data_IF_064465875205
#
_entry.id   IF_064465875205
#
_cell.length_a   1.000
_cell.length_b   1.000
_cell.length_c   1.000
_cell.angle_alpha   90.00
_cell.angle_beta   90.00
_cell.angle_gamma   90.00
#
_symmetry.space_group_name_H-M   'P 1'
#
loop_
_entity.id
_entity.type
_entity.pdbx_description
1 polymer ?
#
# COMPACT_ATOMS: atom_id res chain seq x y z
N UNK A 1 -11.78 12.66 8.68
CA UNK A 1 -11.22 11.95 8.50
C UNK A 1 -11.07 10.68 10.42
N UNK A 2 -11.11 9.78 9.51
CA UNK A 2 -11.42 9.18 10.81
C UNK A 2 -9.74 7.72 10.92
N UNK A 3 -9.97 7.04 11.81
CA UNK A 3 -9.09 5.83 11.74
C UNK A 3 -9.43 5.28 12.81
N UNK A 4 -9.01 3.75 12.74
CA UNK A 4 -8.96 2.66 13.60
C UNK A 4 -8.03 1.51 13.46
N UNK A 5 -8.13 0.35 14.62
CA UNK A 5 -7.20 -0.42 14.70
C UNK A 5 -7.87 -1.64 14.39
N UNK A 6 -7.34 -2.56 13.49
CA UNK A 6 -8.29 -3.77 13.60
C UNK A 6 -6.91 -4.73 13.86
N UNK A 7 -7.09 -6.03 13.93
CA UNK A 7 -6.15 -7.41 14.49
C UNK A 7 -6.01 -8.32 13.57
N UNK A 8 -5.13 -9.21 12.83
CA UNK A 8 -5.40 -10.41 12.06
C UNK A 8 -5.58 -11.35 13.09
N UNK A 9 -5.83 -12.90 12.88
CA UNK A 9 -6.54 -12.96 11.73
C UNK A 9 -8.25 -12.46 11.81
N UNK A 10 -8.72 -12.17 13.05
CA UNK A 10 -10.39 -12.49 13.06
C UNK A 10 -10.75 -10.62 12.14
N UNK A 11 -9.96 -9.63 12.57
CA UNK A 11 -10.29 -8.42 11.63
C UNK A 11 -11.65 -7.65 12.36
N UNK A 12 -11.83 -8.06 13.59
CA UNK A 12 -13.31 -7.51 14.16
C UNK A 12 -12.70 -6.44 14.85
N UNK A 13 -14.08 -5.63 15.66
CA UNK A 13 -13.90 -4.24 16.03
C UNK A 13 -13.07 -4.76 17.66
N UNK A 14 -12.53 -4.17 18.20
CA UNK A 14 -11.86 -5.08 19.45
C UNK A 14 -12.44 -4.43 20.70
N UNK A 15 -12.34 -5.45 21.93
CA UNK A 15 -13.34 -4.77 22.75
C UNK A 15 -12.34 -3.89 23.40
N UNK A 16 -13.52 -2.75 24.12
CA UNK A 16 -13.07 -1.65 24.56
C UNK A 16 -11.43 -1.92 25.24
N UNK A 17 -10.77 -1.30 25.39
CA UNK A 17 -9.17 -1.04 26.21
C UNK A 17 -8.10 -2.64 25.57
N UNK A 18 -8.50 -3.02 24.60
CA UNK A 18 -7.71 -4.11 23.78
C UNK A 18 -6.45 -3.49 23.49
N UNK A 19 -5.72 -2.81 23.28
CA UNK A 19 -4.74 -1.47 22.77
C UNK A 19 -3.68 -1.80 23.87
N UNK A 20 -4.78 -1.69 25.05
CA UNK A 20 -3.54 -1.32 26.21
C UNK A 20 -3.25 -2.79 26.96
N UNK A 21 -3.20 -4.36 26.53
CA UNK A 21 -3.25 -5.58 26.61
C UNK A 21 -1.83 -5.86 26.02
N UNK A 22 -0.54 -6.57 26.87
CA UNK A 22 0.14 -6.88 26.20
C UNK A 22 -0.07 -7.93 25.37
N UNK A 23 -0.92 -9.40 25.52
CA UNK A 23 -0.60 -9.98 24.95
C UNK A 23 -1.10 -10.09 23.21
N UNK A 24 -1.37 -8.81 22.61
CA UNK A 24 -1.00 -8.79 20.86
C UNK A 24 -0.34 -8.38 20.58
N UNK A 25 0.74 -9.39 19.61
CA UNK A 25 1.81 -9.07 18.90
C UNK A 25 1.82 -7.93 18.19
N UNK A 26 2.36 -6.71 18.04
CA UNK A 26 2.05 -5.86 17.30
C UNK A 26 2.46 -6.16 15.81
N UNK A 27 2.62 -6.63 15.59
CA UNK A 27 2.80 -7.24 13.56
C UNK A 27 1.48 -7.89 13.21
N UNK A 28 0.82 -8.03 14.43
CA UNK A 28 -0.62 -8.32 13.67
C UNK A 28 -1.66 -6.99 13.76
N UNK A 29 -0.89 -6.13 13.80
CA UNK A 29 -1.78 -4.54 14.16
C UNK A 29 -2.56 -4.57 12.42
N UNK A 30 -3.71 -3.91 11.67
CA UNK A 30 -3.69 -3.33 10.50
C UNK A 30 -4.18 -2.23 11.08
N UNK A 31 -3.71 -1.13 10.55
CA UNK A 31 -4.17 0.65 11.24
C UNK A 31 -4.77 1.02 9.92
N UNK A 32 -6.13 1.52 9.91
CA UNK A 32 -7.23 1.84 8.90
C UNK A 32 -7.04 3.62 9.53
N UNK A 33 -6.79 4.06 8.20
CA UNK A 33 -7.21 5.52 8.14
C UNK A 33 -8.31 5.29 6.43
N UNK A 34 -9.64 6.75 6.82
CA UNK A 34 -10.74 6.87 5.59
C UNK A 34 -11.28 8.45 5.82
N UNK A 35 -11.52 8.45 4.52
CA UNK A 35 -11.47 9.88 4.36
C UNK A 35 -12.52 9.69 3.24
N UNK A 36 -13.83 10.61 3.43
CA UNK A 36 -14.60 11.19 2.92
C UNK A 36 -14.11 11.98 1.03
N UNK A 37 -14.58 11.70 0.46
CA UNK A 37 -14.07 12.45 -1.01
C UNK A 37 -14.83 12.76 -1.93
N UNK A 38 -14.89 14.41 -2.08
CA UNK A 38 -15.90 14.96 -2.40
C UNK A 38 -15.41 16.10 -3.59
N UNK A 39 -13.98 15.75 -3.68
CA UNK A 39 -13.42 16.94 -4.50
C UNK A 39 -13.06 16.10 -5.86
N UNK A 40 -13.09 14.86 -6.24
CA UNK A 40 -13.02 13.81 -6.89
C UNK A 40 -14.03 13.13 -7.38
N UNK A 41 -14.16 12.41 -8.23
CA UNK A 41 -14.64 11.12 -8.63
C UNK A 41 -14.18 10.10 -8.10
N UNK A 42 -15.01 8.95 -6.88
CA UNK A 42 -14.12 8.21 -7.02
C UNK A 42 -13.37 7.41 -6.91
N UNK A 43 -13.69 6.98 -8.13
CA UNK A 43 -12.62 5.96 -9.76
C UNK A 43 -11.81 6.54 -9.88
N UNK A 44 -11.61 7.74 -9.46
CA UNK A 44 -10.00 8.65 -10.46
C UNK A 44 -9.27 8.76 -8.89
N UNK A 45 -9.32 8.16 -7.92
CA UNK A 45 -8.52 8.43 -6.43
C UNK A 45 -7.27 7.50 -6.61
N UNK A 46 -7.79 6.47 -6.99
CA UNK A 46 -6.36 5.39 -6.89
C UNK A 46 -6.01 5.44 -8.31
N UNK A 47 -6.47 5.52 -10.04
CA UNK A 47 -5.74 6.62 -11.01
C UNK A 47 -4.82 7.45 -10.61
N UNK A 48 -5.31 8.33 -9.63
CA UNK A 48 -4.11 9.77 -9.07
C UNK A 48 -3.56 8.88 -7.68
N UNK A 49 -3.38 7.82 -7.68
CA UNK A 49 -2.53 7.42 -6.47
C UNK A 49 -1.47 6.51 -7.17
N UNK A 50 -1.79 5.80 -8.49
CA UNK A 50 -0.69 5.14 -8.75
C UNK A 50 -0.78 6.09 -10.64
N UNK A 51 -0.37 7.21 -10.27
CA UNK A 51 0.52 7.80 -11.64
C UNK A 51 0.91 9.66 -11.07
N UNK A 52 1.62 10.20 -12.09
CA UNK A 52 1.70 11.31 -11.72
C UNK A 52 0.61 12.33 -12.65
N UNK A 53 -0.67 12.42 -11.96
CA UNK A 53 -2.24 13.32 -12.36
C UNK A 53 -1.77 14.26 -12.99
N UNK A 54 -0.43 15.23 -12.45
CA UNK A 54 -0.25 16.40 -12.84
C UNK A 54 1.37 16.50 -13.32
N UNK A 55 1.25 16.66 -14.64
CA UNK A 55 3.15 17.32 -15.14
C UNK A 55 3.42 18.18 -15.10
N UNK A 56 4.61 18.70 -14.60
CA UNK A 56 5.82 19.43 -14.52
C UNK A 56 6.13 20.13 -15.71
N UNK A 57 6.15 19.39 -17.04
CA UNK A 57 6.82 19.66 -17.86
C UNK A 57 8.16 19.51 -17.65
N UNK A 58 9.48 18.59 -16.49
CA UNK A 58 10.44 18.44 -16.77
C UNK A 58 10.09 17.01 -16.22
N UNK A 59 11.34 16.20 -17.82
CA UNK A 59 11.20 15.16 -17.99
C UNK A 59 11.88 14.15 -16.85
N UNK A 60 12.42 14.75 -15.91
CA UNK A 60 12.74 14.20 -14.86
C UNK A 60 11.53 14.27 -13.77
N UNK A 61 10.88 14.65 -12.96
CA UNK A 61 9.87 14.34 -12.20
C UNK A 61 8.70 13.62 -12.94
N UNK A 62 8.45 14.18 -14.20
CA UNK A 62 7.23 13.33 -14.36
C UNK A 62 7.59 12.11 -15.15
N UNK A 63 8.46 11.57 -15.39
CA UNK A 63 9.01 10.32 -15.85
C UNK A 63 9.80 9.37 -14.44
N UNK A 64 9.76 9.21 -13.56
CA UNK A 64 9.96 8.25 -12.53
C UNK A 64 9.42 7.27 -12.57
N UNK A 65 9.68 5.84 -13.38
CA UNK A 65 9.28 5.05 -12.96
C UNK A 65 8.79 4.68 -11.84
N UNK A 66 9.46 4.59 -10.39
CA UNK A 66 8.77 4.13 -9.62
C UNK A 66 7.45 5.29 -8.73
N UNK A 67 7.43 6.27 -9.24
CA UNK A 67 5.95 6.58 -8.81
C UNK A 67 4.77 6.48 -9.90
N UNK A 68 4.72 5.67 -10.58
CA UNK A 68 4.08 5.65 -12.25
C UNK A 68 3.50 4.24 -12.60
N UNK A 69 2.21 3.68 -12.48
CA UNK A 69 2.24 2.41 -12.61
C UNK A 69 2.37 2.11 -14.43
N UNK A 70 2.18 3.03 -15.04
CA UNK A 70 1.76 3.14 -16.35
C UNK A 70 3.60 2.60 -17.20
N UNK A 71 4.51 3.33 -16.11
CA UNK A 71 6.03 2.69 -16.51
C UNK A 71 6.33 1.15 -15.53
N UNK A 72 5.93 0.98 -14.52
CA UNK A 72 6.08 -0.44 -14.04
C UNK A 72 5.48 -1.61 -14.91
N UNK A 73 6.41 -2.87 -15.72
CA UNK A 73 5.61 -3.76 -16.11
C UNK A 73 4.99 -4.53 -15.09
N UNK A 74 3.63 -5.63 -15.76
CA UNK A 74 3.73 -7.04 -14.42
C UNK A 74 4.38 -7.70 -14.64
N UNK A 75 4.68 -8.05 -14.08
CA UNK A 75 5.90 -9.05 -13.53
C UNK A 75 5.10 -10.86 -12.64
N UNK A 76 4.00 -10.83 -11.94
CA UNK A 76 3.64 -11.80 -11.23
C UNK A 76 2.05 -11.55 -11.26
N UNK A 77 1.34 -12.77 -10.73
CA UNK A 77 0.14 -13.25 -10.40
C UNK A 77 0.67 -13.22 -9.16
N UNK A 78 0.03 -12.51 -7.97
CA UNK A 78 0.19 -13.46 -6.49
C UNK A 78 -1.15 -13.16 -5.38
N UNK A 79 -1.29 -14.42 -5.02
CA UNK A 79 -2.97 -14.19 -3.94
C UNK A 79 -3.85 -12.94 -4.55
N UNK A 80 -4.18 -13.07 -6.10
CA UNK A 80 -5.47 -12.29 -6.54
C UNK A 80 -5.41 -11.29 -7.48
N UNK A 81 -3.54 -10.46 -6.63
CA UNK A 81 -3.22 -9.38 -7.23
C UNK A 81 -2.09 -9.40 -7.97
N UNK A 82 -1.39 -8.23 -9.47
CA UNK A 82 -0.88 -8.10 -10.08
C UNK A 82 0.21 -7.36 -9.36
N UNK A 83 1.59 -8.02 -9.25
CA UNK A 83 2.68 -7.20 -9.20
C UNK A 83 3.06 -6.71 -10.29
N UNK A 84 3.64 -5.38 -9.63
CA UNK A 84 3.88 -4.40 -10.88
C UNK A 84 5.51 -3.79 -10.26
N UNK A 85 6.44 -3.70 -10.78
CA UNK A 85 8.13 -4.11 -10.42
C UNK A 85 8.68 -2.57 -11.30
N UNK A 86 9.66 -2.09 -10.52
CA UNK A 86 10.43 -1.05 -11.31
C UNK A 86 10.91 -1.42 -12.82
N UNK A 87 11.53 -1.14 -13.82
CA UNK A 87 11.61 -1.50 -14.95
C UNK A 87 13.37 -0.92 -14.95
N UNK A 88 14.24 -1.55 -14.52
CA UNK A 88 15.57 -1.35 -14.62
C UNK A 88 16.22 0.04 -15.12
N UNK A 89 15.90 -0.48 -16.87
CA UNK A 89 16.34 0.65 -17.22
C UNK A 89 15.22 2.05 -17.84
N UNK A 90 14.27 1.68 -17.44
CA UNK A 90 14.21 2.94 -16.59
C UNK A 90 14.25 4.04 -15.68
N UNK A 91 14.73 2.96 -14.71
CA UNK A 91 15.19 3.62 -13.70
C UNK A 91 16.59 4.58 -13.52
N UNK A 92 17.73 3.34 -14.35
CA UNK A 92 19.03 4.03 -15.23
C UNK A 92 18.97 5.26 -15.64
N UNK A 93 18.40 5.30 -16.51
CA UNK A 93 17.73 6.45 -17.22
C UNK A 93 16.92 7.91 -16.67
N UNK A 94 15.68 7.35 -15.98
CA UNK A 94 15.71 8.43 -14.64
C UNK A 94 17.35 9.16 -13.82
N UNK A 95 17.61 7.99 -13.26
CA UNK A 95 18.76 8.45 -12.38
C UNK A 95 19.89 8.98 -13.32
N UNK A 96 20.08 8.93 -14.57
CA UNK A 96 21.15 9.78 -15.56
C UNK A 96 19.99 11.32 -15.64
N UNK A 97 19.36 11.37 -16.25
CA UNK A 97 18.62 12.79 -15.96
C UNK A 97 18.55 13.36 -14.93
N UNK A 98 18.48 12.97 -13.72
CA UNK A 98 18.79 13.55 -12.60
C UNK A 98 20.39 14.27 -12.52
N UNK A 99 21.26 12.74 -13.09
CA UNK A 99 22.88 13.64 -12.54
C UNK A 99 23.10 14.76 -13.79
N UNK A 100 22.27 14.48 -15.03
CA UNK A 100 22.30 15.54 -15.72
C UNK A 100 22.00 16.98 -15.68
N UNK A 101 20.87 17.00 -14.44
CA UNK A 101 20.32 18.07 -14.23
C UNK A 101 21.04 18.87 -12.87
N UNK A 102 21.26 18.21 -11.78
CA UNK A 102 21.68 18.02 -10.45
C UNK A 102 23.29 18.06 -10.18
N UNK A 103 24.12 17.49 -11.28
CA UNK A 103 25.12 17.42 -11.20
C UNK A 103 25.68 15.95 -10.13
N UNK A 104 24.29 15.19 -9.73
CA UNK A 104 24.51 14.00 -9.08
C UNK A 104 23.30 13.43 -8.38
N UNK A 105 23.43 12.12 -8.14
CA UNK A 105 22.02 11.42 -7.54
C UNK A 105 22.29 11.26 -6.56
N UNK A 106 20.89 11.24 -6.27
CA UNK A 106 20.45 11.48 -4.41
C UNK A 106 19.29 10.48 -4.26
N UNK A 107 19.90 9.06 -3.69
CA UNK A 107 19.05 8.32 -3.23
C UNK A 107 18.06 8.98 -1.96
N UNK A 108 17.48 9.82 -2.19
CA UNK A 108 16.92 10.47 -1.04
C UNK A 108 15.70 9.33 -0.31
N UNK A 109 15.25 8.02 -0.66
CA UNK A 109 14.51 7.17 -0.05
C UNK A 109 15.14 6.30 0.37
N UNK A 110 16.48 6.20 -0.23
CA UNK A 110 16.97 4.64 0.57
C UNK A 110 16.37 3.58 0.20
N UNK A 111 15.79 3.59 -0.62
CA UNK A 111 15.22 2.13 -1.57
C UNK A 111 15.65 1.79 -2.64
N UNK A 112 16.29 2.54 -3.07
CA UNK A 112 16.63 2.29 -4.74
C UNK A 112 15.63 2.25 -5.27
N UNK A 113 15.03 1.20 -6.36
CA UNK A 113 14.41 1.44 -6.88
C UNK A 113 12.62 1.58 -6.39
N UNK A 114 12.89 1.32 -5.05
CA UNK A 114 11.45 1.73 -4.13
C UNK A 114 10.39 0.75 -4.48
N UNK A 115 9.33 0.50 -3.82
CA UNK A 115 8.28 -0.21 -3.36
C UNK A 115 7.55 -0.90 -4.24
N UNK A 116 7.41 -2.42 -4.07
CA UNK A 116 7.00 -3.24 -5.10
C UNK A 116 5.25 -2.93 -4.81
N UNK A 117 4.62 -3.26 -6.32
CA UNK A 117 3.30 -2.61 -6.06
C UNK A 117 2.25 -3.93 -6.54
N UNK A 118 1.54 -3.74 -6.26
CA UNK A 118 0.38 -4.76 -6.38
C UNK A 118 -0.89 -4.17 -6.76
N UNK A 119 -1.39 -4.56 -7.34
CA UNK A 119 -2.65 -4.10 -7.99
C UNK A 119 -4.09 -5.18 -8.11
N UNK A 120 -5.42 -4.99 -7.27
CA UNK A 120 -6.21 -5.64 -7.90
C UNK A 120 -6.87 -4.99 -8.95
N UNK A 121 -7.87 -5.26 -9.70
CA UNK A 121 -8.61 -4.36 -10.72
C UNK A 121 -10.19 -5.56 -10.52
N UNK A 122 -11.42 -4.48 -11.02
CA UNK A 122 -12.71 -5.12 -10.96
C UNK A 122 -12.76 -5.88 -12.08
N UNK A 123 -14.18 -6.09 -12.27
CA UNK A 123 -14.28 -7.21 -13.20
C UNK A 123 -14.50 -6.12 -14.84
N UNK A 124 -14.83 -4.26 -14.88
CA UNK A 124 -15.13 -3.84 -15.86
C UNK A 124 -13.39 -3.36 -15.79
N UNK A 125 -12.31 -4.05 -15.13
CA UNK A 125 -10.53 -3.51 -15.33
C UNK A 125 -10.30 -2.19 -14.81
N UNK A 126 -11.16 -1.55 -13.85
CA UNK A 126 -10.74 -0.40 -13.20
C UNK A 126 -10.21 -0.93 -11.69
N UNK A 127 -9.56 -0.07 -11.50
CA UNK A 127 -8.54 -0.27 -10.02
C UNK A 127 -9.38 0.23 -8.97
N UNK A 128 -9.31 -1.35 -8.21
CA UNK A 128 -10.01 -1.36 -6.88
C UNK A 128 -9.19 -1.41 -6.01
N UNK A 129 -7.90 -2.07 -5.95
CA UNK A 129 -6.96 -2.04 -4.78
C UNK A 129 -5.47 -1.75 -5.27
N UNK A 130 -4.57 -0.62 -4.93
CA UNK A 130 -3.23 -0.21 -4.89
C UNK A 130 -2.91 -1.06 -3.73
N UNK A 131 -1.16 -1.31 -3.92
CA UNK A 131 -0.69 -2.12 -2.48
C UNK A 131 0.68 -1.93 -2.85
N UNK A 132 1.34 -1.18 -1.90
CA UNK A 132 2.87 -0.14 -1.85
C UNK A 132 3.21 -1.30 -0.97
N UNK A 133 4.46 -1.88 -1.37
CA UNK A 133 5.41 -2.57 -0.06
C UNK A 133 6.44 -2.32 0.06
N UNK A 134 7.35 -2.44 0.94
CA UNK A 134 8.70 -2.04 0.68
C UNK A 134 9.52 -3.59 -0.18
N UNK A 135 10.64 -3.35 -0.16
CA UNK A 135 10.88 -4.05 -1.71
C UNK A 135 11.26 -5.32 -1.36
N UNK A 136 10.59 -6.48 -1.40
CA UNK A 136 11.41 -8.12 -1.55
C UNK A 136 12.64 -8.32 -1.10
N UNK A 137 13.33 -7.06 -1.51
CA UNK A 137 14.69 -7.36 -1.31
C UNK A 137 15.45 -7.48 -0.34
N UNK A 138 14.60 -6.48 0.97
CA UNK A 138 14.62 -6.30 2.03
C UNK A 138 13.43 -7.97 2.79
N UNK A 139 14.31 -8.49 3.65
CA UNK A 139 13.61 -9.54 4.54
C UNK A 139 12.14 -8.63 5.21
N UNK A 140 11.17 -9.40 5.74
CA UNK A 140 10.19 -8.87 6.60
C UNK A 140 10.23 -8.78 7.98
N UNK A 141 11.63 -9.53 8.23
CA UNK A 141 11.68 -8.80 9.73
C UNK A 141 10.75 -9.51 10.91
N UNK A 142 9.27 -10.83 10.49
CA UNK A 142 8.95 -10.83 11.05
C UNK A 142 8.86 -12.36 10.92
N UNK A 143 9.03 -13.58 11.78
CA UNK A 143 8.44 -14.72 11.87
C UNK A 143 7.30 -14.88 12.46
N UNK A 144 6.57 -15.91 11.48
CA UNK A 144 5.62 -16.74 12.37
C UNK A 144 5.93 -17.97 13.06
N UNK A 145 5.39 -17.90 14.12
CA UNK A 145 5.22 -18.67 15.22
C UNK A 145 3.68 -19.37 15.70
N UNK A 146 3.30 -20.26 14.76
CA UNK A 146 2.14 -20.85 15.21
C UNK A 146 0.99 -20.08 14.80
N UNK A 147 0.47 -18.99 15.84
CA UNK A 147 -0.90 -18.23 15.13
C UNK A 147 -0.21 -16.77 15.60
N UNK A 148 1.05 -16.32 15.86
CA UNK A 148 1.61 -15.18 16.22
C UNK A 148 2.77 -14.78 15.30
N UNK A 149 2.94 -13.89 15.56
CA UNK A 149 4.41 -13.15 14.87
C UNK A 149 5.53 -12.93 15.72
N UNK A 150 6.63 -13.27 15.55
CA UNK A 150 7.91 -12.25 16.60
C UNK A 150 8.93 -11.82 15.64
N UNK A 151 9.89 -10.82 16.34
CA UNK A 151 10.67 -10.50 15.65
C UNK A 151 12.05 -11.48 15.66
N UNK A 152 12.20 -11.02 13.89
CA UNK A 152 13.58 -11.35 13.56
C UNK A 152 14.57 -11.34 14.32
N UNK A 153 14.75 -10.12 15.18
CA UNK A 153 15.78 -9.21 15.25
C UNK A 153 16.72 -8.56 14.76
N UNK A 154 15.71 -7.71 13.36
CA UNK A 154 16.51 -7.21 12.18
C UNK A 154 16.25 -6.02 12.80
N UNK A 155 15.73 -5.29 13.98
CA UNK A 155 15.30 -3.95 13.72
C UNK A 155 14.43 -3.22 13.17
N UNK A 156 13.71 -3.58 11.57
CA UNK A 156 13.24 -3.20 10.82
C UNK A 156 12.24 -4.55 10.62
N UNK A 157 10.69 -3.89 10.20
CA UNK A 157 9.32 -4.70 10.01
C UNK A 157 9.19 -4.32 8.86
N UNK A 158 9.39 -5.16 7.69
CA UNK A 158 8.58 -4.67 6.35
C UNK A 158 7.33 -4.84 6.19
N UNK A 159 6.47 -3.14 5.57
CA UNK A 159 5.46 -2.62 5.80
C UNK A 159 4.80 -2.88 4.42
N UNK A 160 3.61 -2.68 4.63
CA UNK A 160 2.71 -2.38 3.09
C UNK A 160 2.03 -1.29 3.38
N UNK A 161 1.35 -0.35 2.83
CA UNK A 161 0.58 1.00 2.28
C UNK A 161 -0.49 0.41 1.08
N UNK A 162 -1.32 0.05 1.71
CA UNK A 162 -2.54 -0.24 1.15
C UNK A 162 -4.05 0.49 1.19
N UNK A 163 -4.15 0.93 -0.63
CA UNK A 163 -4.88 2.27 -0.96
C UNK A 163 -6.60 1.47 -1.41
N UNK A 164 -7.99 1.62 -0.59
CA UNK A 164 -8.84 1.05 -1.53
C UNK A 164 -9.99 2.24 -1.21
N UNK A 165 -11.24 1.77 -2.14
CA UNK A 165 -11.98 2.63 -2.29
C UNK A 165 -13.26 1.91 -1.78
N UNK A 166 -14.68 2.60 -1.13
CA UNK A 166 -16.04 2.50 -0.91
C UNK A 166 -16.47 3.14 -1.87
N UNK A 167 -16.90 3.00 -3.21
CA UNK A 167 -17.60 3.10 -3.95
C UNK A 167 -19.00 4.00 -3.31
N UNK A 168 -20.13 2.95 -2.71
CA UNK A 168 -21.53 3.25 -1.93
C UNK A 168 -21.08 4.47 -1.32
N UNK A 169 -20.68 4.88 -0.63
CA UNK A 169 -20.35 6.18 0.38
C UNK A 169 -18.95 7.11 -0.10
N UNK A 170 -18.51 6.78 -1.07
CA UNK A 170 -17.01 7.70 -1.66
C UNK A 170 -16.08 8.12 -0.29
N UNK A 171 -15.42 6.76 0.37
CA UNK A 171 -14.94 7.08 0.76
C UNK A 171 -13.38 6.03 0.07
N UNK A 172 -12.08 7.25 0.64
CA UNK A 172 -10.46 6.54 0.66
C UNK A 172 -10.57 6.11 1.32
N UNK A 173 -9.91 4.77 1.66
CA UNK A 173 -9.17 3.88 2.83
C UNK A 173 -8.13 3.96 2.49
N UNK A 174 -7.58 3.79 3.60
CA UNK A 174 -5.96 3.28 3.60
C UNK A 174 -5.59 3.01 4.85
N UNK A 175 -4.81 2.05 4.53
CA UNK A 175 -4.60 0.71 5.49
C UNK A 175 -3.15 0.55 5.59
N UNK A 176 -2.29 0.54 6.85
CA UNK A 176 -0.77 -0.20 6.58
C UNK A 176 -1.14 -1.24 8.04
N UNK A 177 -0.26 -1.92 7.64
CA UNK A 177 -0.08 -3.60 7.73
C UNK A 177 1.36 -3.98 7.89
N UNK A 178 1.83 -5.08 8.44
CA UNK A 178 3.14 -5.80 7.99
C UNK A 178 2.94 -6.88 6.59
N UNK A 179 4.42 -6.16 5.92
CA UNK A 179 3.64 -7.22 4.41
C UNK A 179 3.74 -8.65 4.41
N UNK A 180 3.96 -9.39 5.25
CA UNK A 180 4.09 -10.77 5.67
C UNK A 180 1.81 -10.77 5.63
N UNK A 181 1.32 -10.02 6.15
CA UNK A 181 -0.34 -9.78 5.92
C UNK A 181 -0.38 -9.80 4.48
N UNK A 182 0.15 -9.42 3.32
CA UNK A 182 -0.21 -9.41 2.19
C UNK A 182 -0.96 -10.33 1.27
N UNK A 183 -1.34 -11.39 1.51
CA UNK A 183 -2.23 -12.67 1.45
C UNK A 183 -3.25 -12.31 1.89
N UNK A 184 -3.41 -11.77 3.28
CA UNK A 184 -4.99 -11.64 3.75
C UNK A 184 -5.48 -10.24 3.45
N UNK A 185 -4.99 -9.87 2.06
CA UNK A 185 -5.55 -8.13 1.61
C UNK A 185 -6.90 -8.18 1.49
N UNK A 186 -7.34 -9.38 0.59
CA UNK A 186 -8.84 -9.26 0.59
C UNK A 186 -9.90 -9.17 1.97
N UNK A 187 -8.85 -10.23 2.92
CA UNK A 187 -9.76 -10.34 4.16
C UNK A 187 -10.05 -8.95 5.09
N UNK A 188 -8.69 -7.96 5.03
CA UNK A 188 -8.80 -6.81 4.87
C UNK A 188 -9.63 -6.12 4.81
N UNK A 189 -10.12 -5.70 3.41
CA UNK A 189 -10.57 -5.03 2.72
C UNK A 189 -12.43 -5.34 3.05
N UNK A 190 -12.50 -6.64 2.94
CA UNK A 190 -13.63 -7.28 3.73
C UNK A 190 -14.04 -6.71 4.92
N UNK A 191 -13.20 -6.90 5.63
CA UNK A 191 -13.45 -5.98 7.23
C UNK A 191 -14.01 -4.89 7.76
N UNK A 192 -13.24 -3.84 6.69
CA UNK A 192 -13.20 -2.26 6.58
C UNK A 192 -15.35 -2.14 6.18
N UNK A 193 -15.46 -2.88 4.58
CA UNK A 193 -16.25 -2.68 4.65
C UNK A 193 -17.77 -3.42 4.95
N UNK A 194 -17.60 -4.72 6.21
CA UNK A 194 -18.55 -4.63 6.80
C UNK A 194 -18.60 -3.58 8.32
N UNK A 195 -17.44 -3.41 8.46
CA UNK A 195 -17.61 -2.09 9.70
C UNK A 195 -18.12 -1.02 9.04
N UNK A 196 -18.49 -0.62 7.88
CA UNK A 196 -19.00 0.52 7.32
C UNK A 196 -20.49 0.11 7.25
N UNK A 197 -20.79 -1.03 6.54
CA UNK A 197 -22.10 -1.48 6.44
C UNK A 197 -23.29 -1.62 8.15
N UNK A 198 -22.11 -2.07 9.06
CA UNK A 198 -22.80 -2.43 10.54
C UNK A 198 -22.81 -0.70 11.20
N UNK A 199 -22.17 0.20 10.69
CA UNK A 199 -21.98 1.30 11.34
C UNK A 199 -23.28 2.35 11.07
N UNK A 200 -23.52 2.22 9.75
CA UNK A 200 -24.66 3.36 9.18
C UNK A 200 -23.53 4.70 9.13
N UNK A 201 -22.14 4.75 9.03
CA UNK A 201 -21.32 5.78 9.02
C UNK A 201 -21.54 6.69 7.65
N UNK A 202 -22.77 7.68 7.90
CA UNK A 202 -23.51 8.16 7.01
C UNK A 202 -22.05 9.97 6.73
#
# INVERSE_FOLDING_TARGET
>A
MGSLVMLLPELGPRPPNALHRPSYSPYMKVQYSFYYVDKVPIDAVLERATSRWYQTGDAYEDNDPREQLALRPAALQLHGLTRHDVDPALFEQHKQRAIAKFGKWQDRTGYGMGDDWYIARDAQGRLRSFIKCDSRQWPDGVVREGETYRSAGIGRIAGCEHHFIDRKRSYHIHSSYARVHLVQWQAIETAFHRLLDATQLD
#
